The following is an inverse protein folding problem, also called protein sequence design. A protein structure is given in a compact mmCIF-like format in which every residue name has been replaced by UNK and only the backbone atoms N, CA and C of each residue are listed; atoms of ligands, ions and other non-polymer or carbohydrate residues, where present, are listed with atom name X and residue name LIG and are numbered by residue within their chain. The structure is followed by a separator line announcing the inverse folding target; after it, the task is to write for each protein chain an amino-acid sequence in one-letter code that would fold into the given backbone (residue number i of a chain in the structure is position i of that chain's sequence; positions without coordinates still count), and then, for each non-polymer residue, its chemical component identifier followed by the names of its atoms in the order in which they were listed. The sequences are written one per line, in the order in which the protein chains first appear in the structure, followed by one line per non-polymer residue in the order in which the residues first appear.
data_IF_875313645503
#
_entry.id   IF_875313645503
#
_cell.length_a   1.000
_cell.length_b   1.000
_cell.length_c   1.000
_cell.angle_alpha   90.00
_cell.angle_beta   90.00
_cell.angle_gamma   90.00
#
_symmetry.space_group_name_H-M   'P 1'
#
loop_
_entity.id
_entity.type
_entity.pdbx_description
1 polymer ?
#
# COMPACT_ATOMS: atom_id res chain seq x y z
N UNK A 1 7.50 -70.10 37.66
CA UNK A 1 6.70 -69.42 37.01
C UNK A 1 5.99 -68.35 38.07
N UNK A 2 6.05 -67.22 38.53
CA UNK A 2 5.03 -66.26 38.86
C UNK A 2 4.89 -65.27 38.12
N UNK A 3 3.10 -64.71 37.70
CA UNK A 3 3.03 -63.55 36.67
C UNK A 3 3.13 -62.14 37.91
N UNK A 4 2.66 -61.44 38.03
CA UNK A 4 1.95 -60.16 38.41
C UNK A 4 1.47 -59.37 37.29
N UNK A 5 0.77 -58.50 36.87
CA UNK A 5 0.39 -57.69 35.80
C UNK A 5 0.75 -56.38 36.42
N UNK A 6 1.53 -55.38 35.29
CA UNK A 6 0.90 -53.73 35.64
C UNK A 6 1.29 -53.46 33.95
N UNK A 7 0.28 -54.02 32.72
CA UNK A 7 -0.64 -52.97 32.32
C UNK A 7 -0.82 -51.67 32.52
N UNK A 8 -0.53 -51.51 30.97
CA UNK A 8 -1.45 -50.38 30.60
C UNK A 8 -0.51 -48.99 30.00
N UNK A 9 -0.03 -48.91 29.05
CA UNK A 9 -0.03 -47.74 27.99
C UNK A 9 -0.87 -46.43 28.68
N UNK A 10 -0.29 -45.60 29.29
CA UNK A 10 -0.50 -44.18 29.29
C UNK A 10 -0.71 -43.21 27.84
N UNK A 11 -1.90 -42.96 27.05
CA UNK A 11 -1.89 -42.53 26.05
C UNK A 11 -1.51 -40.82 26.18
N UNK A 12 -0.96 -40.74 24.80
CA UNK A 12 -0.80 -39.20 24.50
C UNK A 12 -1.74 -38.04 24.95
N UNK A 13 -1.03 -36.33 24.74
CA UNK A 13 -1.72 -35.64 24.79
C UNK A 13 -1.26 -34.66 24.15
N UNK A 14 -0.52 -34.48 22.04
CA UNK A 14 -0.15 -33.76 21.66
C UNK A 14 -0.99 -32.45 21.67
N UNK A 15 -1.31 -31.62 22.33
CA UNK A 15 -1.67 -30.49 22.26
C UNK A 15 -1.15 -29.36 21.12
N UNK A 16 -1.13 -29.76 20.16
CA UNK A 16 -0.82 -28.55 18.71
C UNK A 16 -2.28 -27.79 18.83
N UNK A 17 -1.84 -26.54 19.03
CA UNK A 17 -2.79 -25.87 19.01
C UNK A 17 -2.54 -25.18 17.84
N UNK A 18 -2.96 -25.71 16.75
CA UNK A 18 -3.29 -25.60 15.63
C UNK A 18 -4.27 -24.12 15.47
N UNK A 19 -4.08 -23.12 15.73
CA UNK A 19 -4.79 -22.21 15.50
C UNK A 19 -4.66 -21.53 13.78
N UNK A 20 -5.77 -22.15 13.33
CA UNK A 20 -6.20 -21.98 11.98
C UNK A 20 -7.01 -20.95 12.06
N UNK A 21 -6.36 -19.66 12.09
CA UNK A 21 -6.90 -18.26 12.03
C UNK A 21 -6.98 -18.09 10.28
N UNK A 22 -8.02 -18.99 10.02
CA UNK A 22 -8.29 -18.72 8.47
C UNK A 22 -9.38 -17.64 9.27
N UNK A 23 -8.73 -16.28 9.50
CA UNK A 23 -9.67 -15.06 8.98
C UNK A 23 -10.13 -15.20 7.75
N UNK A 24 -11.49 -15.38 7.44
CA UNK A 24 -12.49 -15.18 5.94
C UNK A 24 -11.76 -13.49 5.74
N UNK A 25 -10.79 -13.49 4.64
CA UNK A 25 -10.73 -12.52 3.94
C UNK A 25 -11.81 -11.72 4.05
N UNK A 26 -12.81 -11.30 4.91
CA UNK A 26 -13.47 -10.25 4.51
C UNK A 26 -13.30 -9.50 3.03
N UNK A 27 -12.96 -9.62 1.89
CA UNK A 27 -12.26 -9.02 0.80
C UNK A 27 -12.71 -7.73 0.73
N UNK A 28 -11.84 -6.42 1.17
CA UNK A 28 -12.23 -5.05 1.32
C UNK A 28 -12.93 -4.95 -0.23
N UNK A 29 -14.29 -3.76 -0.35
CA UNK A 29 -14.48 -3.83 -1.45
C UNK A 29 -13.30 -2.51 -1.94
N UNK A 30 -13.16 -2.00 -3.29
CA UNK A 30 -11.67 -1.68 -3.71
C UNK A 30 -12.20 -0.01 -3.17
N UNK A 31 -13.38 0.22 -2.84
CA UNK A 31 -13.43 1.52 -2.12
C UNK A 31 -13.10 2.07 -1.03
N UNK A 32 -13.03 0.90 -0.25
CA UNK A 32 -12.48 0.78 1.41
C UNK A 32 -10.63 1.03 1.04
N UNK A 33 -10.41 1.48 0.14
CA UNK A 33 -8.44 1.86 0.13
C UNK A 33 -8.64 3.02 -0.54
N UNK A 34 -7.49 3.64 0.15
CA UNK A 34 -7.62 5.25 -0.30
C UNK A 34 -6.02 5.39 -0.75
N UNK A 35 -5.65 6.04 -1.36
CA UNK A 35 -4.42 6.95 -1.35
C UNK A 35 -3.99 8.02 -0.72
N UNK A 36 -2.85 8.39 0.62
CA UNK A 36 -2.49 9.37 0.87
C UNK A 36 -1.36 10.01 0.60
N UNK A 37 -0.95 11.10 0.83
CA UNK A 37 0.42 12.11 0.43
C UNK A 37 1.24 11.78 2.08
N UNK A 38 1.89 11.27 2.42
CA UNK A 38 3.06 11.04 3.75
C UNK A 38 3.11 12.93 3.31
N UNK A 39 3.59 13.64 2.95
CA UNK A 39 3.91 15.00 2.89
C UNK A 39 3.42 15.55 1.48
N UNK A 40 2.30 16.51 1.88
CA UNK A 40 1.56 17.18 0.23
C UNK A 40 1.92 18.18 0.33
N UNK A 41 3.36 18.81 0.55
CA UNK A 41 4.26 19.85 -0.07
C UNK A 41 5.74 19.03 -0.52
N UNK A 42 6.13 19.83 -1.42
CA UNK A 42 7.60 19.75 -1.64
C UNK A 42 8.37 20.47 -2.38
N UNK A 43 9.43 20.89 -2.38
CA UNK A 43 10.53 21.66 -2.73
C UNK A 43 10.29 21.83 -4.05
N UNK A 44 9.75 22.68 -4.93
CA UNK A 44 10.18 22.43 -6.89
C UNK A 44 11.80 22.33 -6.98
N UNK A 45 11.94 21.50 -8.01
CA UNK A 45 13.33 21.34 -8.75
C UNK A 45 13.37 19.66 -9.04
N UNK A 46 14.29 19.00 -9.14
CA UNK A 46 14.58 18.09 -10.21
C UNK A 46 14.98 16.77 -8.78
N UNK A 47 14.28 15.09 -9.52
CA UNK A 47 14.45 14.08 -8.46
C UNK A 47 14.03 14.32 -7.12
N UNK A 48 12.64 14.78 -6.92
CA UNK A 48 11.71 14.99 -5.37
C UNK A 48 10.77 14.06 -5.20
N UNK A 49 11.50 13.38 -3.85
CA UNK A 49 10.38 12.26 -3.92
C UNK A 49 9.30 12.60 -3.01
N UNK A 50 8.19 11.82 -3.70
CA UNK A 50 6.74 11.71 -3.24
C UNK A 50 6.71 10.57 -2.26
N UNK A 51 6.28 10.85 -1.26
CA UNK A 51 6.01 9.42 -0.68
C UNK A 51 4.31 9.16 -0.59
N UNK A 52 3.63 8.07 -0.91
CA UNK A 52 2.20 7.60 -1.18
C UNK A 52 2.11 6.25 -0.36
N UNK A 53 1.00 6.79 0.63
CA UNK A 53 0.41 5.56 1.60
C UNK A 53 -0.41 4.83 0.42
N UNK A 54 -1.14 3.50 0.14
CA UNK A 54 -2.21 2.93 0.73
C UNK A 54 -2.57 2.57 1.68
N UNK A 55 -3.55 2.90 2.32
CA UNK A 55 -4.60 2.27 3.40
C UNK A 55 -5.33 1.63 3.29
N UNK A 56 -5.95 0.50 4.14
CA UNK A 56 -7.24 0.20 3.98
C UNK A 56 -7.97 0.57 5.25
N UNK A 57 -9.25 1.31 4.51
CA UNK A 57 -10.03 2.52 5.78
C UNK A 57 -11.05 1.84 6.62
N UNK A 58 -11.00 0.49 6.25
CA UNK A 58 -11.74 -0.22 7.34
C UNK A 58 -10.81 -0.10 8.47
N UNK A 59 -9.80 -0.77 7.72
CA UNK A 59 -8.86 -1.15 9.11
C UNK A 59 -7.77 -0.70 9.71
N UNK A 60 -7.99 0.91 9.19
CA UNK A 60 -6.29 1.88 8.93
C UNK A 60 -4.93 1.19 8.99
N UNK A 61 -5.16 -0.24 8.79
CA UNK A 61 -3.64 -0.83 8.39
C UNK A 61 -3.05 -0.44 7.25
N UNK A 62 -1.86 0.02 6.38
CA UNK A 62 -1.12 0.07 5.26
C UNK A 62 -1.08 -1.47 4.54
N UNK A 63 -1.42 -0.76 3.23
CA UNK A 63 -1.68 -2.09 2.22
C UNK A 63 -0.21 -2.32 1.66
N UNK A 64 0.51 -3.48 2.08
CA UNK A 64 2.05 -3.86 0.99
C UNK A 64 1.57 -4.25 -0.26
N UNK A 65 2.23 -4.57 -0.68
CA UNK A 65 2.87 -5.23 -2.24
C UNK A 65 1.56 -4.81 -3.07
N UNK A 66 1.10 -3.83 -3.04
CA UNK A 66 0.35 -3.09 -4.27
C UNK A 66 1.25 -3.01 -5.28
N UNK A 67 0.60 -3.08 -6.47
CA UNK A 67 1.30 -2.96 -7.95
C UNK A 67 0.50 -2.05 -8.25
N UNK A 68 1.58 -0.88 -8.18
CA UNK A 68 1.57 0.56 -8.61
C UNK A 68 1.17 -0.09 -10.64
N UNK A 69 0.38 0.60 -11.36
CA UNK A 69 0.22 0.14 -12.74
C UNK A 69 0.14 1.02 -13.45
N UNK A 70 -0.35 2.58 -12.87
CA UNK A 70 -0.60 3.59 -13.73
C UNK A 70 -0.16 4.68 -12.61
N UNK A 71 0.84 6.15 -12.96
CA UNK A 71 1.81 6.71 -12.46
C UNK A 71 1.47 8.03 -13.43
N UNK A 72 0.87 9.25 -13.34
CA UNK A 72 0.98 10.51 -14.01
C UNK A 72 0.68 11.61 -13.26
N UNK A 73 1.89 12.51 -13.56
CA UNK A 73 1.83 14.09 -12.84
C UNK A 73 1.92 15.41 -13.80
N UNK A 74 0.91 15.96 -13.45
CA UNK A 74 0.70 17.17 -14.01
C UNK A 74 0.46 18.52 -13.33
N UNK A 75 0.26 19.86 -14.24
CA UNK A 75 -0.69 20.43 -13.61
C UNK A 75 -2.28 21.29 -13.42
N UNK A 76 -2.92 19.68 -14.01
CA UNK A 76 -3.47 20.16 -14.19
C UNK A 76 -4.98 20.51 -13.04
N UNK A 77 -4.30 20.88 -11.88
CA UNK A 77 -5.27 21.72 -10.78
C UNK A 77 -5.20 23.33 -10.81
N UNK A 78 -4.01 23.21 -11.72
CA UNK A 78 -3.89 24.95 -11.95
C UNK A 78 -4.15 25.63 -13.73
N UNK A 79 -4.95 24.54 -14.51
CA UNK A 79 -5.42 24.38 -15.97
C UNK A 79 -3.99 24.07 -16.65
N UNK A 80 -3.34 23.58 -15.97
CA UNK A 80 -1.81 22.92 -17.15
C UNK A 80 -1.58 21.56 -17.25
N UNK A 81 -2.86 21.31 -17.39
CA UNK A 81 -2.73 19.64 -17.93
C UNK A 81 -1.88 19.00 -18.68
N UNK A 82 -1.62 19.47 -19.37
CA UNK A 82 -0.50 19.72 -20.87
C UNK A 82 1.33 19.25 -19.99
N UNK A 83 1.37 20.05 -19.08
CA UNK A 83 2.69 20.47 -18.38
C UNK A 83 2.48 18.95 -17.34
N UNK A 84 3.16 18.20 -18.18
CA UNK A 84 3.20 16.84 -17.54
C UNK A 84 4.71 16.54 -17.29
N UNK A 85 4.88 15.40 -16.16
CA UNK A 85 6.42 15.16 -15.71
C UNK A 85 6.97 13.86 -15.87
N UNK A 86 7.78 13.14 -15.78
CA UNK A 86 8.37 11.78 -16.00
C UNK A 86 7.87 11.90 -14.61
N UNK A 87 7.65 10.01 -13.79
CA UNK A 87 7.45 9.97 -12.63
C UNK A 87 8.23 8.51 -12.54
N UNK A 88 9.05 8.14 -12.08
CA UNK A 88 9.76 7.12 -11.68
C UNK A 88 9.58 6.52 -10.71
N UNK A 89 8.90 5.35 -9.91
CA UNK A 89 9.19 4.74 -8.72
C UNK A 89 10.10 3.93 -8.69
N UNK A 90 10.66 4.63 -7.48
CA UNK A 90 12.18 4.30 -6.68
C UNK A 90 11.52 3.32 -5.74
N UNK A 91 12.22 2.02 -5.73
CA UNK A 91 12.67 0.78 -4.54
C UNK A 91 12.32 1.41 -3.39
N UNK A 92 11.60 0.51 -2.10
CA UNK A 92 11.66 1.21 -0.60
C UNK A 92 10.87 2.01 -0.34
N UNK A 93 10.96 2.57 1.36
CA UNK A 93 10.00 3.05 2.28
C UNK A 93 9.20 1.39 2.93
N UNK A 94 8.67 2.08 3.81
CA UNK A 94 7.84 0.90 4.80
C UNK A 94 6.60 0.25 3.93
N UNK A 95 6.40 -0.99 4.56
CA UNK A 95 4.93 -1.60 4.29
C UNK A 95 3.95 -0.82 3.76
N UNK A 96 3.50 -1.00 2.69
CA UNK A 96 2.54 0.04 2.12
C UNK A 96 2.79 1.86 1.87
N UNK A 97 3.79 2.04 1.69
CA UNK A 97 4.45 3.02 1.44
C UNK A 97 5.11 3.26 -0.16
N UNK A 98 5.03 3.85 -0.96
CA UNK A 98 5.21 4.15 -2.22
C UNK A 98 5.82 5.09 -2.78
N UNK A 99 7.09 4.90 -3.28
CA UNK A 99 7.92 6.09 -3.25
C UNK A 99 8.34 6.30 -4.60
N UNK A 100 7.94 7.99 -5.74
CA UNK A 100 7.65 8.06 -6.31
C UNK A 100 8.95 9.65 -6.61
N UNK A 101 9.85 9.14 -7.44
CA UNK A 101 11.14 10.41 -7.83
C UNK A 101 10.14 10.98 -9.13
N UNK A 102 10.27 12.62 -9.37
CA UNK A 102 9.77 13.03 -10.25
C UNK A 102 10.44 14.67 -10.37
N UNK A 103 10.34 15.34 -10.86
CA UNK A 103 10.73 16.70 -11.35
C UNK A 103 9.50 17.89 -10.96
N UNK A 104 9.67 18.91 -10.36
CA UNK A 104 8.63 19.48 -10.06
C UNK A 104 8.94 20.96 -10.85
N UNK A 105 9.22 20.94 -11.68
CA UNK A 105 9.84 22.12 -12.65
C UNK A 105 9.55 23.57 -12.10
N UNK A 106 7.98 24.01 -11.73
CA UNK A 106 7.37 24.89 -11.43
C UNK A 106 6.70 25.06 -9.97
N UNK A 107 6.58 26.06 -8.95
CA UNK A 107 5.77 25.82 -7.73
C UNK A 107 4.09 25.69 -8.32
N UNK A 108 3.54 25.57 -7.31
CA UNK A 108 2.31 25.24 -7.95
C UNK A 108 1.52 23.91 -7.44
N UNK A 109 0.10 23.74 -8.00
CA UNK A 109 -0.23 22.34 -7.24
C UNK A 109 -0.28 21.39 -8.37
N UNK A 110 0.49 20.13 -8.24
CA UNK A 110 0.48 19.20 -9.08
C UNK A 110 -0.30 17.80 -8.99
N UNK A 111 -0.86 17.25 -9.87
CA UNK A 111 -1.56 16.48 -9.76
C UNK A 111 -0.86 15.00 -9.42
N UNK A 112 -0.87 14.30 -8.76
CA UNK A 112 -0.75 12.55 -9.08
C UNK A 112 -1.70 11.50 -9.26
N UNK A 113 -1.98 11.61 -10.50
CA UNK A 113 -3.26 10.59 -10.59
C UNK A 113 -2.03 8.96 -10.14
N UNK A 114 -2.60 8.10 -9.70
CA UNK A 114 -1.84 7.09 -9.28
C UNK A 114 -3.08 5.60 -9.48
N UNK A 115 -2.80 4.55 -9.86
CA UNK A 115 -3.69 3.19 -10.19
C UNK A 115 -2.96 2.01 -9.44
N UNK A 116 -3.39 1.84 -8.72
CA UNK A 116 -2.84 -0.14 -7.90
C UNK A 116 -4.11 -1.17 -8.09
N UNK A 117 -3.22 -2.23 -8.63
CA UNK A 117 -4.09 -3.20 -7.63
C UNK A 117 -3.69 -4.02 -6.74
N UNK A 118 -4.71 -4.61 -5.51
CA UNK A 118 -4.28 -4.88 -3.85
C UNK A 118 -4.66 -6.63 -4.58
N UNK A 119 -3.23 -7.42 -3.85
CA UNK A 119 -3.10 -8.56 -3.96
C UNK A 119 -4.68 -9.18 -3.08
N UNK A 120 -5.27 -10.01 -3.37
CA UNK A 120 -6.92 -10.68 -3.03
C UNK A 120 -7.72 -10.03 -3.11
N UNK A 121 -7.78 -8.78 -3.83
CA UNK A 121 -9.05 -8.07 -4.08
C UNK A 121 -9.34 -8.05 -5.51
N UNK A 122 -10.83 -7.63 -6.14
CA UNK A 122 -10.77 -7.70 -7.45
C UNK A 122 -11.26 -5.92 -7.86
N UNK A 123 -10.43 -5.58 -8.87
CA UNK A 123 -10.51 -4.10 -9.27
C UNK A 123 -9.36 -3.72 -9.02
N UNK A 124 -9.55 -2.20 -9.14
CA UNK A 124 -8.25 -0.89 -9.14
C UNK A 124 -8.77 0.04 -8.52
N UNK A 125 -7.49 -0.03 -7.61
CA UNK A 125 -7.57 1.70 -6.39
C UNK A 125 -7.26 2.76 -7.65
N UNK A 126 -7.87 3.74 -7.59
CA UNK A 126 -7.47 4.89 -8.02
C UNK A 126 -7.40 6.29 -7.12
N UNK A 127 -6.84 6.98 -7.12
CA UNK A 127 -6.50 8.08 -6.28
C UNK A 127 -6.36 9.05 -7.39
N UNK A 128 -6.36 10.22 -6.99
CA UNK A 128 -6.43 11.95 -7.25
C UNK A 128 -5.56 12.16 -6.08
N UNK A 129 -4.30 12.62 -5.99
CA UNK A 129 -3.16 13.08 -4.84
C UNK A 129 -2.82 14.62 -5.18
N UNK A 130 -3.15 15.58 -4.30
CA UNK A 130 -2.73 17.42 -4.68
C UNK A 130 -1.44 17.39 -3.85
N UNK A 131 -0.35 18.18 -4.71
CA UNK A 131 1.07 17.61 -4.12
C UNK A 131 1.28 19.25 -4.66
N UNK A 132 1.98 20.14 -3.43
CA UNK A 132 1.87 21.84 -3.60
C UNK A 132 3.79 21.64 -3.95
N UNK A 133 4.06 22.24 -4.57
CA UNK A 133 5.13 22.66 -5.15
C UNK A 133 5.71 24.14 -4.77
N UNK A 134 6.80 24.18 -3.82
CA UNK A 134 7.48 25.61 -3.34
C UNK A 134 8.75 25.69 -3.45
N UNK A 135 8.72 26.96 -3.02
CA UNK A 135 10.36 27.16 -2.89
C UNK A 135 11.34 26.55 -1.75
#
# INVERSE_FOLDING_TARGET
MNRLNSSRAVRAALVGLAVSGAAGIARADIKDYEFKLAEPTVTAGKDRIVTVQLVNKKTGKPVPDAVIFATRLDMAPDGMAEMSTKVVREPGGEPGSYRFKAAFGMEGRWLLSIGAKVQGETGTVEGKLVITAQK
#
